data_IF_572292519634
#
_entry.id   IF_572292519634
#
_cell.length_a   1.000
_cell.length_b   1.000
_cell.length_c   1.000
_cell.angle_alpha   90.00
_cell.angle_beta   90.00
_cell.angle_gamma   90.00
#
_symmetry.space_group_name_H-M   'P 1'
#
loop_
_entity.id
_entity.type
_entity.pdbx_description
1 polymer ?
#
# COMPACT_ATOMS: atom_id res chain seq x y z
N UNK A 1 -42.85 37.79 -22.63
CA UNK A 1 -42.35 36.62 -22.23
C UNK A 1 -42.34 35.57 -23.41
N UNK A 2 -43.59 35.19 -23.84
CA UNK A 2 -43.35 34.15 -24.74
C UNK A 2 -42.36 34.42 -26.18
N UNK A 3 -42.36 35.38 -26.62
CA UNK A 3 -41.51 35.81 -27.99
C UNK A 3 -40.12 35.57 -27.54
N UNK A 4 -39.68 36.32 -26.65
CA UNK A 4 -38.31 35.97 -26.26
C UNK A 4 -37.72 34.82 -26.40
N UNK A 5 -38.25 33.68 -26.20
CA UNK A 5 -37.95 32.38 -25.31
C UNK A 5 -37.96 31.60 -26.99
N UNK A 6 -38.80 32.20 -27.95
CA UNK A 6 -39.18 31.76 -29.28
C UNK A 6 -37.85 32.75 -30.06
N UNK A 7 -37.65 33.76 -29.81
CA UNK A 7 -36.04 34.06 -30.76
C UNK A 7 -34.99 33.39 -30.41
N UNK A 8 -35.02 33.71 -29.12
CA UNK A 8 -33.59 32.68 -28.70
C UNK A 8 -33.84 31.15 -29.36
N UNK A 9 -34.98 30.28 -29.46
CA UNK A 9 -34.96 29.17 -30.22
C UNK A 9 -34.81 29.18 -31.62
N UNK A 10 -35.38 30.04 -31.79
CA UNK A 10 -35.25 30.74 -33.73
C UNK A 10 -33.67 30.73 -33.98
N UNK A 11 -32.66 30.95 -33.13
CA UNK A 11 -31.28 31.52 -33.35
C UNK A 11 -30.85 33.34 -33.80
N UNK A 12 -32.13 33.62 -33.38
CA UNK A 12 -31.72 35.68 -32.87
C UNK A 12 -30.45 35.70 -32.09
N UNK A 13 -30.22 34.89 -31.65
CA UNK A 13 -28.85 35.29 -30.81
C UNK A 13 -27.70 35.06 -31.56
N UNK A 14 -27.88 34.04 -32.45
CA UNK A 14 -26.38 33.92 -33.23
C UNK A 14 -26.50 34.03 -35.24
N UNK A 15 -27.37 35.39 -35.25
CA UNK A 15 -27.61 35.77 -36.72
C UNK A 15 -27.84 37.57 -36.13
N UNK A 16 -27.84 38.00 -35.45
CA UNK A 16 -28.04 39.27 -35.01
C UNK A 16 -26.23 40.15 -34.71
N UNK A 17 -26.38 41.62 -34.99
CA UNK A 17 -25.38 42.68 -35.36
C UNK A 17 -24.13 41.91 -33.78
N UNK A 18 -24.40 41.70 -32.43
CA UNK A 18 -23.95 41.03 -31.79
C UNK A 18 -23.71 39.41 -31.57
N UNK A 19 -24.16 38.74 -33.14
CA UNK A 19 -23.72 37.42 -33.46
C UNK A 19 -22.21 37.05 -33.05
N UNK A 20 -21.29 37.94 -33.52
CA UNK A 20 -19.88 37.24 -33.19
C UNK A 20 -19.63 37.07 -31.69
N UNK A 21 -20.02 37.80 -30.75
CA UNK A 21 -19.67 38.23 -29.41
C UNK A 21 -20.38 36.40 -28.98
N UNK A 22 -21.45 36.34 -29.21
CA UNK A 22 -22.11 35.21 -28.84
C UNK A 22 -21.73 33.72 -29.69
N UNK A 23 -21.24 33.69 -30.80
CA UNK A 23 -20.37 32.51 -30.99
C UNK A 23 -19.60 32.03 -30.42
N UNK A 24 -18.77 33.12 -29.78
CA UNK A 24 -17.33 32.51 -28.82
C UNK A 24 -17.38 32.76 -27.37
N UNK A 25 -19.00 32.53 -27.39
CA UNK A 25 -19.09 31.70 -25.39
C UNK A 25 -19.93 30.83 -25.81
N UNK A 26 -20.99 29.97 -27.36
CA UNK A 26 -20.92 28.61 -27.40
C UNK A 26 -19.37 27.81 -27.76
N UNK A 27 -18.26 28.18 -28.55
CA UNK A 27 -17.40 27.60 -28.57
C UNK A 27 -16.71 27.33 -27.06
N UNK A 28 -16.64 28.25 -26.17
CA UNK A 28 -16.19 28.31 -24.88
C UNK A 28 -16.92 27.07 -23.74
N UNK A 29 -18.04 26.85 -24.50
CA UNK A 29 -19.17 26.13 -23.97
C UNK A 29 -18.49 24.56 -24.28
N UNK A 30 -18.76 24.68 -25.45
CA UNK A 30 -18.28 23.22 -26.13
C UNK A 30 -17.51 22.42 -25.83
N UNK A 31 -15.65 23.34 -25.68
CA UNK A 31 -14.53 23.01 -25.66
C UNK A 31 -14.37 22.41 -24.47
N UNK A 32 -15.25 23.45 -23.23
CA UNK A 32 -15.37 23.34 -21.72
C UNK A 32 -16.15 21.87 -21.50
N UNK A 33 -17.15 21.66 -22.22
CA UNK A 33 -17.40 20.30 -22.53
C UNK A 33 -16.77 18.86 -22.91
N UNK A 34 -16.08 19.49 -23.75
CA UNK A 34 -15.23 18.37 -24.48
C UNK A 34 -14.19 18.04 -23.60
N UNK A 35 -13.57 18.56 -22.71
CA UNK A 35 -12.70 19.03 -21.56
C UNK A 35 -12.89 17.87 -20.41
N UNK A 36 -14.22 18.60 -19.87
CA UNK A 36 -15.01 17.90 -19.04
C UNK A 36 -15.08 16.11 -19.41
N UNK A 37 -15.80 15.87 -20.99
CA UNK A 37 -15.78 14.48 -21.16
C UNK A 37 -14.25 13.31 -21.12
N UNK A 38 -13.16 14.21 -21.42
CA UNK A 38 -12.07 13.67 -21.79
C UNK A 38 -11.01 13.39 -20.18
N UNK A 39 -11.85 14.49 -19.44
CA UNK A 39 -11.25 14.20 -17.77
C UNK A 39 -12.07 13.24 -17.04
N UNK A 40 -13.43 13.33 -17.75
CA UNK A 40 -14.34 11.76 -16.81
C UNK A 40 -13.76 10.69 -16.99
N UNK A 41 -13.33 10.39 -18.65
CA UNK A 41 -12.71 9.21 -18.91
C UNK A 41 -11.68 8.85 -18.60
N UNK A 42 -10.51 9.76 -18.36
CA UNK A 42 -9.74 9.14 -17.70
C UNK A 42 -9.38 8.61 -16.42
N UNK A 43 -10.79 9.58 -15.30
CA UNK A 43 -10.59 9.86 -14.39
C UNK A 43 -11.09 8.12 -14.14
N UNK A 44 -12.15 7.39 -14.89
CA UNK A 44 -12.55 6.19 -15.03
C UNK A 44 -11.35 5.21 -15.03
N UNK A 45 -10.67 5.12 -15.98
CA UNK A 45 -9.57 4.29 -15.98
C UNK A 45 -8.60 4.24 -14.89
N UNK A 46 -8.38 5.15 -14.22
CA UNK A 46 -7.81 5.19 -13.05
C UNK A 46 -8.05 4.88 -12.06
N UNK A 47 -9.45 4.80 -11.93
CA UNK A 47 -10.58 4.16 -10.73
C UNK A 47 -10.47 2.20 -11.31
N UNK A 48 -9.97 2.35 -12.05
CA UNK A 48 -10.16 0.65 -12.56
C UNK A 48 -9.08 0.00 -12.57
N UNK A 49 -7.63 1.15 -12.83
CA UNK A 49 -6.45 0.55 -12.12
C UNK A 49 -6.23 0.63 -10.45
N UNK A 50 -6.95 1.73 -9.95
CA UNK A 50 -6.83 1.40 -8.69
C UNK A 50 -7.38 0.07 -8.14
N UNK A 51 -8.24 -0.17 -8.04
CA UNK A 51 -9.29 -1.62 -7.99
C UNK A 51 -8.77 -2.75 -8.51
N UNK A 52 -7.94 -2.50 -9.43
CA UNK A 52 -6.53 -4.10 -10.09
C UNK A 52 -5.52 -3.88 -8.88
N UNK A 53 -4.73 -2.80 -8.59
CA UNK A 53 -3.66 -2.55 -7.70
C UNK A 53 -4.06 -3.14 -6.24
N UNK A 54 -5.15 -2.40 -5.78
CA UNK A 54 -5.96 -3.28 -4.55
C UNK A 54 -5.93 -4.47 -4.00
N UNK A 55 -6.47 -4.98 -5.15
CA UNK A 55 -6.62 -6.31 -5.14
C UNK A 55 -5.88 -7.39 -4.82
N UNK A 56 -4.12 -6.88 -5.56
CA UNK A 56 -2.90 -7.13 -5.83
C UNK A 56 -2.45 -7.06 -4.28
N UNK A 57 -2.40 -5.86 -3.68
CA UNK A 57 -1.63 -5.54 -2.42
C UNK A 57 -2.95 -6.63 -1.32
N UNK A 58 -4.24 -6.90 -1.69
CA UNK A 58 -4.37 -7.72 -0.77
C UNK A 58 -4.08 -8.88 -0.81
N UNK A 59 -3.96 -9.44 -1.92
CA UNK A 59 -3.37 -10.80 -2.21
C UNK A 59 -1.80 -11.07 -1.60
N UNK A 60 -1.01 -10.28 -1.67
CA UNK A 60 0.02 -10.09 -0.95
C UNK A 60 0.16 -9.86 0.37
N UNK A 61 -0.85 -9.32 0.55
CA UNK A 61 -0.90 -9.27 2.35
C UNK A 61 -1.38 -10.63 2.75
N UNK A 62 -2.36 -11.28 1.96
CA UNK A 62 -2.64 -12.57 2.38
C UNK A 62 -1.62 -13.57 2.45
N UNK A 63 -0.82 -13.46 1.70
CA UNK A 63 0.26 -14.50 1.31
C UNK A 63 1.34 -14.29 2.67
N UNK A 64 1.75 -12.73 2.68
CA UNK A 64 2.41 -12.43 3.90
C UNK A 64 1.79 -13.06 5.25
N UNK A 65 0.61 -12.96 5.45
CA UNK A 65 0.11 -12.88 7.09
C UNK A 65 0.27 -14.57 7.11
N UNK A 66 -0.33 -15.39 6.13
CA UNK A 66 -0.02 -17.07 6.16
C UNK A 66 1.26 -17.60 6.21
N UNK A 67 2.01 -16.69 5.44
CA UNK A 67 3.60 -16.91 5.83
C UNK A 67 4.22 -16.97 7.41
N UNK A 68 3.69 -15.30 7.88
CA UNK A 68 4.00 -14.94 9.33
C UNK A 68 3.55 -15.97 10.17
N UNK A 69 2.14 -16.82 10.26
CA UNK A 69 1.64 -17.51 11.23
C UNK A 69 2.20 -18.63 10.76
N UNK A 70 2.72 -19.43 9.48
CA UNK A 70 3.67 -20.85 9.39
C UNK A 70 5.32 -20.59 10.54
N UNK A 71 5.91 -19.16 10.34
CA UNK A 71 6.67 -19.14 10.91
C UNK A 71 6.82 -19.05 12.37
N UNK A 72 5.61 -18.46 13.14
CA UNK A 72 5.12 -18.62 14.08
C UNK A 72 5.01 -19.86 14.88
N UNK A 73 4.37 -20.82 14.34
CA UNK A 73 4.11 -21.93 14.28
C UNK A 73 5.10 -22.38 14.02
N UNK A 74 6.12 -22.42 13.48
CA UNK A 74 7.49 -23.14 13.37
C UNK A 74 8.28 -23.20 14.59
N UNK A 75 8.29 -21.98 15.12
CA UNK A 75 9.06 -20.90 16.42
C UNK A 75 8.86 -21.58 17.73
N UNK A 76 7.55 -22.26 17.06
CA UNK A 76 6.96 -23.41 18.63
C UNK A 76 8.13 -24.01 19.23
N UNK A 77 8.82 -23.93 20.79
CA UNK A 77 9.40 -25.03 21.22
C UNK A 77 9.06 -25.99 20.65
N UNK A 78 7.74 -26.46 21.02
CA UNK A 78 7.05 -28.02 20.97
C UNK A 78 7.53 -28.77 19.45
N UNK A 79 7.35 -27.47 18.32
CA UNK A 79 7.95 -28.20 17.22
C UNK A 79 9.04 -28.37 17.07
N UNK A 80 10.19 -27.34 17.64
CA UNK A 80 11.09 -27.30 17.53
C UNK A 80 11.96 -28.57 18.62
N UNK A 81 11.16 -29.36 19.55
CA UNK A 81 11.68 -30.46 20.54
C UNK A 81 11.06 -31.52 19.29
N UNK A 82 9.85 -31.80 18.94
CA UNK A 82 10.06 -32.31 18.03
C UNK A 82 10.55 -33.00 16.87
N UNK A 83 11.20 -31.77 16.40
CA UNK A 83 11.99 -32.07 15.13
C UNK A 83 13.43 -32.54 15.46
N UNK A 84 13.97 -31.95 16.37
CA UNK A 84 15.30 -32.20 17.10
C UNK A 84 15.47 -34.00 17.78
N UNK A 85 14.16 -34.27 18.40
CA UNK A 85 14.01 -35.26 19.26
C UNK A 85 14.84 -36.87 18.02
N UNK A 86 14.46 -36.91 16.81
CA UNK A 86 15.19 -37.42 16.25
C UNK A 86 16.32 -37.80 15.61
N UNK A 87 17.27 -36.44 16.17
CA UNK A 87 18.14 -36.14 16.18
C UNK A 87 19.09 -36.30 17.41
N UNK A 88 18.44 -37.15 18.22
CA UNK A 88 18.68 -37.42 20.01
C UNK A 88 18.90 -36.30 21.02
N UNK A 89 18.61 -35.17 20.41
CA UNK A 89 18.51 -33.84 21.42
C UNK A 89 17.28 -34.05 21.66
N UNK A 90 17.34 -33.23 23.20
CA UNK A 90 16.57 -32.79 24.35
C UNK A 90 16.34 -32.25 25.20
N UNK A 91 15.18 -31.42 25.68
CA UNK A 91 15.11 -29.89 26.22
C UNK A 91 16.00 -30.61 27.57
N UNK A 92 17.35 -29.67 28.07
CA UNK A 92 17.37 -29.58 29.60
C UNK A 92 16.85 -29.32 30.57
N UNK A 93 16.54 -30.88 31.35
CA UNK A 93 15.88 -30.44 32.57
C UNK A 93 16.49 -29.45 33.68
N UNK A 94 17.31 -29.06 33.80
CA UNK A 94 18.21 -28.05 34.67
C UNK A 94 18.74 -26.73 33.33
N UNK A 95 18.21 -25.55 34.19
CA UNK A 95 18.79 -24.18 33.75
C UNK A 95 20.26 -24.73 33.62
N UNK A 96 20.86 -23.59 32.66
CA UNK A 96 22.16 -23.74 32.15
C UNK A 96 22.91 -23.08 33.44
N UNK A 97 24.02 -23.45 34.07
CA UNK A 97 24.49 -22.75 35.14
C UNK A 97 25.73 -22.17 34.54
N UNK A 98 26.04 -20.76 35.17
CA UNK A 98 26.64 -19.68 34.23
C UNK A 98 27.36 -19.86 34.91
N UNK A 99 28.76 -20.49 34.61
CA UNK A 99 30.56 -20.48 34.81
C UNK A 99 30.78 -18.79 34.67
N UNK A 100 30.91 -18.65 35.53
CA UNK A 100 31.59 -16.88 35.72
C UNK A 100 33.05 -17.58 36.65
N UNK A 101 34.10 -17.51 35.33
CA UNK A 101 35.65 -17.79 35.04
C UNK A 101 36.46 -16.55 36.32
N UNK A 102 36.29 -16.40 37.40
CA UNK A 102 37.20 -15.45 38.13
C UNK A 102 38.67 -15.81 38.08
N UNK A 103 39.48 -15.76 37.38
CA UNK A 103 40.91 -15.80 37.14
C UNK A 103 41.24 -15.27 38.56
N UNK A 104 41.59 -15.88 39.25
CA UNK A 104 42.76 -15.30 40.85
C UNK A 104 43.94 -15.61 40.36
N UNK A 105 44.63 -15.04 39.67
CA UNK A 105 46.51 -14.92 39.61
C UNK A 105 46.64 -14.80 41.23
N UNK A 106 46.98 -15.79 41.90
CA UNK A 106 48.12 -15.70 43.00
C UNK A 106 49.34 -15.76 42.66
N UNK A 107 49.96 -14.06 42.50
CA UNK A 107 51.28 -13.78 42.44
C UNK A 107 52.10 -14.95 43.12
N UNK A 108 52.70 -15.78 42.21
CA UNK A 108 53.83 -16.78 43.13
C UNK A 108 54.77 -15.25 43.80
N UNK A 109 55.14 -15.54 44.95
CA UNK A 109 55.86 -14.86 45.51
C UNK A 109 57.24 -15.04 44.95
N UNK A 110 58.17 -14.17 44.81
CA UNK A 110 59.45 -13.70 44.13
C UNK A 110 60.49 -15.13 44.74
N UNK A 111 60.75 -16.22 44.18
CA UNK A 111 62.00 -17.53 44.96
C UNK A 111 63.43 -16.35 45.23
N UNK A 112 63.07 -15.82 46.27
CA UNK A 112 64.80 -16.01 46.81
C UNK A 112 65.48 -15.01 46.61
N UNK A 113 65.99 -14.17 47.61
CA UNK A 113 67.29 -13.30 47.99
C UNK A 113 67.25 -11.99 47.06
#
# INVERSE_FOLDING_TARGET
>A
MKKSLLSILKGSFLIGDDAPKHWRFFIYIAVLGAVMISAAHEAESKVYEIARLSEQVKALKNEYVGLRSGLQQAQLESNIVNKVVDLGLFPPETPALNIIVTTNLKKQPPLGE
#
